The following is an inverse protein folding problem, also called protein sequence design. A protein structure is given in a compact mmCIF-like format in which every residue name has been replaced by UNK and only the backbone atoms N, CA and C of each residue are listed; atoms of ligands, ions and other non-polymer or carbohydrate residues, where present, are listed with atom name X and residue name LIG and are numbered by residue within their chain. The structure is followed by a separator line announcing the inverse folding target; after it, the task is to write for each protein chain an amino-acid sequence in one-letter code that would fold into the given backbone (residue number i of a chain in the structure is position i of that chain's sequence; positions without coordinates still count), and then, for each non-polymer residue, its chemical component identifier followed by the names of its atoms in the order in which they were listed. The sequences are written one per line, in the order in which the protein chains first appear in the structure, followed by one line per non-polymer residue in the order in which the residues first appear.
data_IF_996578842146
#
_entry.id   IF_996578842146
#
_cell.length_a   1.000
_cell.length_b   1.000
_cell.length_c   1.000
_cell.angle_alpha   90.00
_cell.angle_beta   90.00
_cell.angle_gamma   90.00
#
_symmetry.space_group_name_H-M   'P 1'
#
loop_
_entity.id
_entity.type
_entity.pdbx_description
1 polymer ?
#
# COMPACT_ATOMS: atom_id res chain seq x y z
N UNK A 1 -8.87 -24.24 -6.65
CA UNK A 1 -7.96 -25.70 -6.12
C UNK A 1 -7.26 -26.38 -7.27
N UNK A 2 -7.24 -25.91 -8.54
CA UNK A 2 -6.60 -26.74 -9.69
C UNK A 2 -5.17 -25.35 -9.96
N UNK A 3 -5.51 -23.84 -9.53
CA UNK A 3 -4.81 -22.72 -9.95
C UNK A 3 -3.54 -23.13 -8.55
N UNK A 4 -4.03 -23.29 -7.37
CA UNK A 4 -2.93 -23.05 -6.25
C UNK A 4 -1.54 -24.50 -6.87
N UNK A 5 -2.13 -25.73 -6.91
CA UNK A 5 -0.98 -27.07 -7.44
C UNK A 5 -0.51 -26.05 -8.88
N UNK A 6 -0.76 -25.46 -9.74
CA UNK A 6 -0.40 -24.91 -11.01
C UNK A 6 0.74 -24.00 -10.76
N UNK A 7 0.98 -22.96 -9.30
CA UNK A 7 1.92 -22.57 -9.09
C UNK A 7 2.89 -23.43 -7.74
N UNK A 8 2.58 -24.64 -7.73
CA UNK A 8 3.32 -25.23 -6.23
C UNK A 8 3.26 -24.81 -5.08
N UNK A 9 1.62 -24.40 -4.82
CA UNK A 9 1.26 -23.29 -3.76
C UNK A 9 2.50 -22.36 -3.09
N UNK A 10 2.30 -22.81 -1.58
CA UNK A 10 3.31 -21.31 -1.10
C UNK A 10 4.50 -21.88 -1.11
N UNK A 11 5.38 -22.85 -2.11
CA UNK A 11 6.62 -23.20 -2.06
C UNK A 11 7.80 -22.02 -1.90
N UNK A 12 7.56 -21.48 -3.24
CA UNK A 12 8.27 -20.43 -3.03
C UNK A 12 7.95 -19.31 -2.60
N UNK A 13 7.98 -19.18 -1.17
CA UNK A 13 7.79 -18.26 -0.61
C UNK A 13 7.89 -18.95 0.94
N UNK A 14 8.11 -20.65 1.07
CA UNK A 14 8.57 -20.98 2.55
C UNK A 14 9.75 -20.50 3.61
N UNK A 15 10.29 -20.09 2.66
CA UNK A 15 11.27 -19.52 3.62
C UNK A 15 11.08 -18.30 4.02
N UNK A 16 9.87 -17.21 3.09
CA UNK A 16 9.41 -15.72 4.11
C UNK A 16 8.57 -15.68 4.77
N UNK A 17 8.87 -15.41 5.93
CA UNK A 17 8.19 -15.54 7.47
C UNK A 17 6.87 -14.68 7.40
N UNK A 18 6.35 -14.10 6.22
CA UNK A 18 5.11 -13.49 5.81
C UNK A 18 4.58 -12.65 4.28
N UNK A 19 3.75 -12.73 4.25
CA UNK A 19 3.06 -12.54 3.05
C UNK A 19 2.75 -13.93 1.87
N UNK A 20 2.55 -14.66 2.66
CA UNK A 20 2.40 -15.48 2.01
C UNK A 20 0.99 -15.51 0.67
N UNK A 21 -0.04 -14.90 1.26
CA UNK A 21 -1.04 -14.44 0.07
C UNK A 21 -0.58 -13.55 -1.04
N UNK A 22 0.28 -12.84 -0.56
CA UNK A 22 0.62 -11.70 -1.83
C UNK A 22 1.90 -12.68 -2.92
N UNK A 23 2.50 -13.29 -1.98
CA UNK A 23 3.68 -14.13 -3.14
C UNK A 23 2.40 -15.13 -3.72
N UNK A 24 1.69 -16.29 -3.28
CA UNK A 24 0.65 -16.65 -3.71
C UNK A 24 -0.25 -16.01 -5.33
N UNK A 25 -0.63 -15.06 -4.42
CA UNK A 25 -1.04 -13.84 -6.01
C UNK A 25 -0.04 -13.60 -6.98
N UNK A 26 0.96 -12.94 -6.63
CA UNK A 26 2.49 -12.57 -7.71
C UNK A 26 2.60 -13.66 -8.45
N UNK A 27 2.40 -15.11 -8.16
CA UNK A 27 3.29 -16.03 -8.51
C UNK A 27 2.25 -16.50 -9.76
N UNK A 28 0.78 -16.99 -8.65
CA UNK A 28 -0.07 -16.92 -9.82
C UNK A 28 -0.58 -16.02 -11.27
N UNK A 29 -0.56 -14.47 -11.01
CA UNK A 29 -0.37 -13.42 -11.92
C UNK A 29 1.14 -14.07 -12.51
N UNK A 30 2.16 -13.95 -12.28
CA UNK A 30 3.19 -14.37 -12.69
C UNK A 30 3.62 -15.76 -13.84
N UNK A 31 2.35 -16.46 -13.16
CA UNK A 31 2.97 -17.78 -13.88
C UNK A 31 1.58 -18.61 -14.77
N UNK A 32 0.23 -17.88 -14.65
CA UNK A 32 -0.77 -18.27 -15.17
C UNK A 32 -1.30 -17.23 -15.89
N UNK A 33 -2.06 -17.56 -16.83
CA UNK A 33 -2.88 -16.34 -17.91
C UNK A 33 -4.50 -16.10 -16.83
N UNK A 34 -4.44 -16.34 -15.85
CA UNK A 34 -5.97 -15.91 -14.65
C UNK A 34 -5.63 -14.57 -14.44
N UNK A 35 -6.63 -13.91 -14.16
CA UNK A 35 -7.01 -12.61 -14.07
C UNK A 35 -7.63 -12.68 -12.49
N UNK A 36 -7.42 -11.64 -11.36
CA UNK A 36 -8.30 -11.72 -10.58
C UNK A 36 -9.37 -10.78 -10.42
N UNK A 37 -10.24 -11.25 -10.34
CA UNK A 37 -11.50 -9.79 -9.66
C UNK A 37 -11.48 -10.00 -8.48
N UNK A 38 -12.12 -8.43 -8.17
CA UNK A 38 -12.65 -8.23 -6.97
C UNK A 38 -13.90 -9.01 -6.86
N UNK A 39 -14.56 -9.17 -5.60
CA UNK A 39 -15.51 -9.78 -5.21
C UNK A 39 -16.48 -8.36 -4.73
N UNK A 40 -17.08 -7.90 -5.25
CA UNK A 40 -17.29 -6.19 -5.29
C UNK A 40 -19.05 -6.17 -4.45
N UNK A 41 -19.71 -7.49 -3.85
CA UNK A 41 -21.01 -7.62 -3.44
C UNK A 41 -20.63 -7.26 -1.92
N UNK A 42 -21.53 -6.38 -1.45
CA UNK A 42 -21.53 -5.55 0.01
C UNK A 42 -20.91 -6.81 0.92
N UNK A 43 -22.10 -7.96 0.73
CA UNK A 43 -21.70 -8.94 1.40
C UNK A 43 -20.76 -9.71 1.66
N UNK A 44 -19.60 -9.83 0.65
CA UNK A 44 -18.23 -10.43 0.38
C UNK A 44 -17.14 -9.47 1.73
N UNK A 45 -17.98 -8.32 1.94
CA UNK A 45 -16.88 -7.85 3.04
C UNK A 45 -16.82 -8.20 4.42
N UNK A 46 -15.77 -8.52 5.11
CA UNK A 46 -15.59 -8.38 6.30
C UNK A 46 -15.07 -7.56 7.19
N UNK A 47 -16.39 -7.39 8.35
CA UNK A 47 -15.78 -5.89 9.37
C UNK A 47 -14.99 -6.87 10.30
N UNK A 48 -13.42 -6.31 10.69
CA UNK A 48 -12.82 -6.54 11.29
C UNK A 48 -12.26 -5.67 12.66
N UNK A 49 -12.58 -5.76 13.71
CA UNK A 49 -12.24 -4.76 14.41
C UNK A 49 -10.77 -4.28 14.48
N UNK A 50 -10.51 -2.75 14.69
CA UNK A 50 -9.23 -2.30 14.28
C UNK A 50 -8.21 -2.53 15.91
N UNK A 51 -6.91 -3.16 15.45
CA UNK A 51 -5.96 -3.38 16.31
C UNK A 51 -5.73 -1.89 17.21
N UNK A 52 -5.67 -1.87 18.73
CA UNK A 52 -5.28 -0.41 19.49
C UNK A 52 -4.10 0.27 18.71
N UNK A 53 -3.69 1.14 18.99
CA UNK A 53 -2.47 1.86 18.77
C UNK A 53 -1.83 0.78 19.71
N UNK A 54 -0.81 0.23 19.77
CA UNK A 54 -0.06 -1.05 20.07
C UNK A 54 1.35 -0.92 19.93
N UNK A 55 1.90 -1.57 20.79
CA UNK A 55 3.49 -2.22 20.05
C UNK A 55 2.75 -3.64 18.98
N UNK A 56 2.19 -3.81 19.28
CA UNK A 56 1.41 -5.33 18.33
C UNK A 56 1.17 -4.74 16.96
N UNK A 57 0.63 -3.42 17.14
CA UNK A 57 0.13 -2.71 15.49
C UNK A 57 1.71 -2.29 14.93
N UNK A 58 2.12 -1.80 15.45
CA UNK A 58 3.78 -1.21 14.97
C UNK A 58 4.37 -2.09 14.41
N UNK A 59 4.52 -2.82 14.69
CA UNK A 59 5.34 -4.55 14.64
C UNK A 59 4.65 -4.88 13.28
N UNK A 60 3.06 -4.32 13.02
CA UNK A 60 2.46 -5.32 12.23
C UNK A 60 3.01 -4.66 10.89
N UNK A 61 2.81 -3.04 11.39
CA UNK A 61 2.92 -2.01 10.02
C UNK A 61 4.79 -2.33 9.63
N UNK A 62 5.61 -2.06 10.41
CA UNK A 62 6.77 -2.26 10.01
C UNK A 62 7.42 -3.74 9.15
N UNK A 63 6.63 -4.67 9.33
CA UNK A 63 6.65 -5.87 8.51
C UNK A 63 5.96 -6.08 7.51
N UNK A 64 4.89 -5.06 7.50
CA UNK A 64 4.13 -4.88 6.06
C UNK A 64 4.59 -3.93 5.16
N UNK A 65 5.07 -3.03 5.70
CA UNK A 65 5.62 -2.06 4.59
C UNK A 65 7.52 -2.22 4.21
N UNK A 66 7.83 -3.15 5.08
CA UNK A 66 9.21 -3.44 4.75
C UNK A 66 9.74 -4.40 4.15
N UNK A 67 8.49 -5.26 3.45
CA UNK A 67 8.81 -6.35 2.51
C UNK A 67 8.49 -5.35 1.34
N UNK A 68 8.74 -4.39 1.07
CA UNK A 68 9.39 -3.66 -0.30
C UNK A 68 10.12 -4.18 -1.06
N UNK A 69 11.56 -4.72 -0.19
CA UNK A 69 12.57 -5.33 -0.68
C UNK A 69 12.33 -6.47 -1.96
N UNK A 70 11.06 -7.33 -1.47
CA UNK A 70 10.58 -8.54 -2.00
C UNK A 70 9.88 -8.31 -3.32
N UNK A 71 9.58 -6.85 -3.36
CA UNK A 71 8.26 -7.15 -4.35
C UNK A 71 9.14 -7.09 -5.75
N UNK A 72 8.27 -6.86 -6.56
CA UNK A 72 8.62 -7.51 -8.13
C UNK A 72 9.30 -5.74 -8.58
N UNK A 73 10.45 -5.95 -9.17
CA UNK A 73 10.84 -4.97 -9.77
C UNK A 73 9.75 -3.66 -10.16
N UNK A 74 8.50 -3.81 -11.34
CA UNK A 74 7.76 -2.43 -11.08
C UNK A 74 7.57 -2.18 -10.14
N UNK A 75 6.82 -2.51 -9.07
CA UNK A 75 6.23 -2.41 -7.39
C UNK A 75 7.65 -1.94 -6.66
N UNK A 76 8.91 -2.07 -6.79
CA UNK A 76 9.70 -1.50 -6.33
C UNK A 76 10.07 0.00 -6.86
N UNK A 77 10.14 -0.09 -8.05
CA UNK A 77 9.62 1.48 -9.05
C UNK A 77 9.15 2.25 -8.97
N UNK A 78 7.39 1.69 -8.13
CA UNK A 78 6.73 2.58 -7.92
C UNK A 78 6.88 3.06 -6.42
N UNK A 79 7.50 2.52 -5.85
CA UNK A 79 8.13 2.79 -4.10
C UNK A 79 9.09 3.70 -4.29
N UNK A 80 9.86 3.67 -4.99
CA UNK A 80 11.18 4.72 -5.20
C UNK A 80 10.48 6.12 -5.80
N UNK A 81 9.68 5.51 -6.88
CA UNK A 81 8.85 6.77 -7.47
C UNK A 81 7.97 7.94 -6.75
N UNK A 82 7.61 7.38 -5.22
CA UNK A 82 6.60 7.51 -4.59
C UNK A 82 7.82 8.52 -3.36
N UNK A 83 8.65 7.80 -3.28
CA UNK A 83 9.98 8.61 -2.33
C UNK A 83 10.47 10.01 -3.17
N UNK A 84 10.39 9.70 -4.47
CA UNK A 84 11.41 11.12 -5.14
C UNK A 84 11.00 12.31 -4.97
N UNK A 85 9.29 11.76 -5.40
CA UNK A 85 8.23 12.94 -5.79
C UNK A 85 7.78 13.56 -4.21
N UNK A 86 7.69 12.95 -2.85
CA UNK A 86 7.97 13.48 -2.11
C UNK A 86 9.08 14.23 -1.68
N UNK A 87 10.24 14.04 -1.69
CA UNK A 87 11.41 14.64 -1.72
C UNK A 87 11.44 15.75 -2.46
N UNK A 88 10.96 15.88 -4.04
CA UNK A 88 10.43 17.15 -4.86
C UNK A 88 9.70 17.96 -4.68
N UNK A 89 8.93 17.88 -3.36
CA UNK A 89 8.16 18.65 -3.22
C UNK A 89 8.47 20.02 -2.34
N UNK A 90 9.76 19.64 -1.56
CA UNK A 90 10.32 21.15 -0.79
C UNK A 90 11.62 21.33 -1.75
N UNK A 91 11.91 20.82 -2.54
CA UNK A 91 13.14 21.43 -3.89
C UNK A 91 12.20 22.23 -4.22
N UNK A 92 10.61 21.95 -4.83
CA UNK A 92 9.81 22.63 -5.98
C UNK A 92 9.38 24.21 -5.49
N UNK A 93 9.35 24.04 -4.08
CA UNK A 93 8.74 25.14 -3.23
C UNK A 93 9.91 26.32 -3.58
N UNK A 94 11.12 25.68 -2.93
CA UNK A 94 12.74 26.51 -3.27
C UNK A 94 12.97 27.06 -4.75
N UNK A 95 12.59 26.09 -6.06
CA UNK A 95 13.00 26.61 -7.41
C UNK A 95 11.80 26.82 -8.46
N UNK A 96 10.50 26.65 -7.48
CA UNK A 96 9.28 26.97 -8.57
C UNK A 96 8.39 28.06 -7.81
N UNK A 97 7.99 28.68 -9.15
CA UNK A 97 6.97 29.48 -9.14
C UNK A 97 5.63 28.95 -7.97
N UNK A 98 5.28 30.13 -7.03
CA UNK A 98 3.91 29.44 -6.34
C UNK A 98 2.95 28.51 -6.83
N UNK A 99 2.44 29.05 -8.03
CA UNK A 99 1.58 28.90 -8.40
C UNK A 99 1.69 27.72 -9.28
N UNK A 100 2.93 26.94 -9.67
CA UNK A 100 3.16 25.58 -10.35
C UNK A 100 3.28 24.78 -8.98
N UNK A 101 4.01 24.69 -8.10
CA UNK A 101 4.13 23.66 -7.34
C UNK A 101 2.73 23.86 -6.51
N UNK A 102 2.34 24.86 -5.72
CA UNK A 102 0.90 24.64 -5.56
C UNK A 102 -0.12 24.67 -5.97
N UNK A 103 -0.31 24.68 -7.09
CA UNK A 103 -1.77 24.23 -8.33
C UNK A 103 -1.13 22.51 -8.78
N UNK A 104 0.07 22.19 -8.59
CA UNK A 104 0.33 20.81 -8.84
C UNK A 104 -0.44 19.41 -7.65
N UNK A 105 0.16 20.48 -6.78
CA UNK A 105 -0.26 19.88 -5.20
C UNK A 105 -1.73 19.99 -4.87
N UNK A 106 -2.48 20.78 -5.87
CA UNK A 106 -3.93 21.00 -5.43
C UNK A 106 -4.11 19.86 -6.43
N UNK A 107 -4.02 20.05 -7.49
CA UNK A 107 -4.82 18.67 -8.60
C UNK A 107 -4.55 17.72 -7.78
N UNK A 108 -2.91 17.12 -7.57
CA UNK A 108 -2.73 15.78 -7.26
C UNK A 108 -3.89 15.61 -6.08
N UNK A 109 -3.85 15.98 -4.95
CA UNK A 109 -4.95 16.29 -3.61
C UNK A 109 -6.34 16.02 -4.09
N UNK A 110 -6.78 16.88 -5.04
CA UNK A 110 -8.05 16.58 -5.68
C UNK A 110 -8.01 15.25 -6.21
N UNK A 111 -7.44 14.66 -6.98
CA UNK A 111 -7.52 13.36 -8.35
C UNK A 111 -7.43 12.25 -6.94
N UNK A 112 -6.44 11.99 -5.89
CA UNK A 112 -6.71 11.64 -4.98
C UNK A 112 -7.33 11.48 -4.06
N UNK A 113 -8.41 12.39 -3.79
CA UNK A 113 -9.38 12.78 -2.88
C UNK A 113 -10.61 12.24 -3.76
N UNK A 114 -11.16 12.55 -4.58
CA UNK A 114 -11.94 12.30 -5.81
C UNK A 114 -11.96 10.44 -5.60
N UNK A 115 -10.89 10.17 -5.83
CA UNK A 115 -10.77 7.86 -6.22
C UNK A 115 -11.44 8.07 -4.28
N UNK A 116 -10.75 8.47 -3.68
CA UNK A 116 -11.32 8.12 -1.76
C UNK A 116 -12.85 8.37 -1.73
N UNK A 117 -13.68 9.06 -2.37
CA UNK A 117 -14.97 9.44 -2.52
C UNK A 117 -15.83 8.19 -3.15
N UNK A 118 -14.66 7.85 -4.39
CA UNK A 118 -15.60 6.84 -5.16
C UNK A 118 -15.69 5.53 -4.44
N UNK A 119 -14.63 5.05 -4.21
CA UNK A 119 -14.38 4.19 -2.70
C UNK A 119 -14.90 4.01 -1.88
N UNK A 120 -15.21 5.61 -1.08
CA UNK A 120 -16.27 5.60 0.17
C UNK A 120 -17.58 5.42 -0.05
N UNK A 121 -18.04 5.68 -1.57
CA UNK A 121 -19.61 5.79 -1.97
C UNK A 121 -19.46 3.96 -2.02
N UNK A 122 -18.69 3.31 -2.58
CA UNK A 122 -18.94 1.63 -3.31
C UNK A 122 -18.87 0.98 -2.34
N UNK A 123 -17.73 1.56 -0.66
CA UNK A 123 -17.38 0.56 0.29
C UNK A 123 -18.70 0.88 1.58
N UNK A 124 -19.55 1.90 1.30
CA UNK A 124 -20.74 2.03 2.46
C UNK A 124 -20.14 3.21 3.23
N UNK A 125 -18.64 4.24 2.88
CA UNK A 125 -17.95 4.28 4.05
C UNK A 125 -17.24 6.07 3.47
N UNK A 126 -18.49 7.04 3.01
CA UNK A 126 -18.10 7.95 2.35
C UNK A 126 -17.45 9.05 3.39
N UNK A 127 -18.01 8.84 4.57
CA UNK A 127 -17.57 9.53 6.25
C UNK A 127 -16.43 9.58 6.35
N UNK A 128 -15.38 9.01 5.39
CA UNK A 128 -14.15 8.27 5.85
C UNK A 128 -13.66 9.58 4.91
N UNK A 129 -14.11 9.78 3.82
CA UNK A 129 -13.31 10.62 2.96
C UNK A 129 -12.81 12.42 3.99
N UNK A 130 -13.64 12.44 4.68
CA UNK A 130 -13.38 13.72 5.45
C UNK A 130 -12.19 13.99 6.03
N UNK A 131 -11.75 12.97 6.62
CA UNK A 131 -10.45 12.48 7.18
C UNK A 131 -8.86 12.19 5.94
N UNK A 132 -9.62 12.50 4.45
CA UNK A 132 -8.63 12.49 3.40
C UNK A 132 -7.63 13.38 4.23
N UNK A 133 -7.77 14.82 4.04
CA UNK A 133 -6.76 15.95 4.00
C UNK A 133 -5.45 15.64 5.70
N UNK A 134 -6.25 14.97 6.78
CA UNK A 134 -5.24 14.37 7.32
C UNK A 134 -4.41 13.48 6.98
N UNK A 135 -5.00 12.36 6.82
CA UNK A 135 -4.44 11.38 6.27
C UNK A 135 -3.18 11.33 5.20
N UNK A 136 -3.60 12.09 3.72
CA UNK A 136 -2.85 12.64 2.82
C UNK A 136 -1.42 13.32 3.35
N UNK A 137 -2.00 14.26 4.34
CA UNK A 137 -0.38 14.83 5.15
C UNK A 137 0.52 13.25 5.94
N UNK A 138 -0.19 12.98 6.68
CA UNK A 138 0.73 11.81 7.94
C UNK A 138 1.09 10.82 6.97
N UNK A 139 0.16 10.07 6.04
CA UNK A 139 0.44 8.52 5.36
C UNK A 139 1.59 8.50 4.85
N UNK A 140 2.12 9.53 4.05
CA UNK A 140 3.56 9.42 2.89
C UNK A 140 4.32 9.16 4.65
N UNK A 141 4.75 9.56 5.50
CA UNK A 141 5.91 9.92 6.49
C UNK A 141 5.61 8.28 7.02
N UNK A 142 4.37 8.04 7.21
CA UNK A 142 4.47 6.74 8.07
C UNK A 142 4.70 5.65 7.49
N UNK A 143 4.14 5.64 5.80
CA UNK A 143 4.56 4.50 5.19
C UNK A 143 6.57 4.72 5.08
N UNK A 144 6.92 5.79 4.53
CA UNK A 144 8.49 5.58 4.75
C UNK A 144 9.40 5.53 5.94
N UNK A 145 8.79 5.79 6.79
CA UNK A 145 9.65 5.76 7.76
C UNK A 145 9.63 4.04 8.25
N UNK A 146 8.09 3.42 8.25
CA UNK A 146 7.87 2.22 8.74
C UNK A 146 8.25 1.22 7.08
N UNK A 147 8.56 1.67 5.70
CA UNK A 147 9.16 0.70 5.32
C UNK A 147 11.07 0.46 5.17
N UNK A 148 11.41 1.90 5.66
CA UNK A 148 12.96 1.71 6.11
C UNK A 148 13.15 1.14 7.20
N UNK A 149 12.58 1.30 8.39
CA UNK A 149 12.34 0.61 9.36
C UNK A 149 12.25 -0.51 9.70
N UNK A 150 11.43 -0.97 9.23
CA UNK A 150 11.18 -2.52 8.53
C UNK A 150 11.51 -3.28 8.04
N UNK A 151 12.75 -2.57 6.85
CA UNK A 151 14.04 -3.30 6.18
C UNK A 151 15.30 -3.43 6.46
N UNK A 152 15.16 -2.91 7.57
CA UNK A 152 16.17 -3.03 8.21
C UNK A 152 16.53 -3.96 9.56
N UNK A 153 15.60 -4.67 10.04
CA UNK A 153 15.17 -5.93 10.45
C UNK A 153 14.16 -6.60 9.77
N UNK A 154 14.12 -7.62 9.69
CA UNK A 154 13.20 -8.72 9.63
C UNK A 154 12.55 -9.13 10.79
N UNK A 155 11.20 -8.75 11.19
CA UNK A 155 10.28 -9.06 12.58
C UNK A 155 9.47 -10.65 12.71
N UNK A 156 10.30 -11.67 12.63
CA UNK A 156 9.54 -12.80 12.52
C UNK A 156 8.29 -12.75 13.03
N UNK A 157 7.33 -13.28 12.97
CA UNK A 157 5.81 -13.86 14.04
C UNK A 157 5.64 -14.02 15.34
N UNK A 158 7.03 -13.90 16.24
CA UNK A 158 7.18 -14.32 17.75
C UNK A 158 7.70 -12.57 18.02
#
# INVERSE_FOLDING_TARGET
RRVFFEVNGYESSGTIATGDDFFLTRDIWLKTSRTFRQAMHPESFVVTKRDNFSKKYVRQQLRRNGKILHLAPLHRGMGLFVLLYYLAIPISIFTLPPFIWGGSLIVKTFLEWLGIIIAGKRFGYLKLALWFPLIAFYYPFHVLISSAAGSVKENPWK
#
